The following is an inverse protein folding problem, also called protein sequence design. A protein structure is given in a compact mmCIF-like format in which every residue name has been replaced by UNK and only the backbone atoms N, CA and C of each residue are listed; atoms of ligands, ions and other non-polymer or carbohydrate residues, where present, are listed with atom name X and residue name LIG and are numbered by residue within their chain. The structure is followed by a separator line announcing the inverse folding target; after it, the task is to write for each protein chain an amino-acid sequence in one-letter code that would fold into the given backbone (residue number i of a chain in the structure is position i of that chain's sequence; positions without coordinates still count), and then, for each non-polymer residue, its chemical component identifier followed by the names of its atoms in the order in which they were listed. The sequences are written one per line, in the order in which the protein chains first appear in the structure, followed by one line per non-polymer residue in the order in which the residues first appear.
data_IF_412642581939
#
_entry.id   IF_412642581939
#
_cell.length_a   1.000
_cell.length_b   1.000
_cell.length_c   1.000
_cell.angle_alpha   90.00
_cell.angle_beta   90.00
_cell.angle_gamma   90.00
#
_symmetry.space_group_name_H-M   'P 1'
#
loop_
_entity.id
_entity.type
_entity.pdbx_description
1 polymer ?
#
# COMPACT_ATOMS: atom_id res chain seq x y z
N UNK A 1 -4.66 -14.78 -0.72
CA UNK A 1 -5.48 -13.75 0.53
C UNK A 1 -6.34 -13.01 -0.22
N UNK A 2 -7.48 -12.83 0.21
CA UNK A 2 -8.53 -11.54 0.04
C UNK A 2 -8.00 -10.61 0.36
N UNK A 3 -7.75 -9.09 0.05
CA UNK A 3 -8.07 -7.93 0.83
C UNK A 3 -9.15 -7.97 0.95
N UNK A 4 -9.44 -7.09 2.38
CA UNK A 4 -11.17 -6.68 2.76
C UNK A 4 -11.62 -5.53 1.68
N UNK A 5 -12.74 -5.44 1.55
CA UNK A 5 -13.31 -4.02 0.88
C UNK A 5 -14.40 -2.84 2.24
N UNK A 6 -13.82 -2.32 1.52
CA UNK A 6 -14.04 -1.01 2.30
C UNK A 6 -14.84 0.01 1.75
N UNK A 7 -16.13 0.87 1.73
CA UNK A 7 -16.32 2.11 1.26
C UNK A 7 -15.66 3.48 0.94
N UNK A 8 -15.35 3.97 -0.08
CA UNK A 8 -14.86 4.83 -0.08
C UNK A 8 -15.38 6.34 0.40
N UNK A 9 -14.78 7.26 1.35
CA UNK A 9 -15.72 7.97 2.18
C UNK A 9 -16.43 9.45 0.82
N UNK A 10 -15.09 9.53 -0.42
CA UNK A 10 -15.37 10.24 -1.74
C UNK A 10 -16.41 9.95 -2.90
N UNK A 11 -16.61 8.48 -3.11
CA UNK A 11 -17.32 8.10 -4.18
C UNK A 11 -18.08 6.25 -3.64
N UNK A 12 -18.62 6.33 -2.41
CA UNK A 12 -18.85 5.05 -1.83
C UNK A 12 -19.10 3.75 -2.16
N UNK A 13 -18.18 3.42 -3.06
CA UNK A 13 -17.65 2.41 -3.68
C UNK A 13 -17.16 1.85 -2.64
N UNK A 14 -16.94 0.12 -3.38
CA UNK A 14 -16.59 -1.01 -2.02
C UNK A 14 -15.29 -0.56 -2.68
N UNK A 15 -14.07 -0.74 -2.44
CA UNK A 15 -12.57 -0.57 -2.73
C UNK A 15 -12.12 -1.45 -2.19
N UNK A 16 -11.08 -2.15 -2.72
CA UNK A 16 -9.90 -2.67 -1.93
C UNK A 16 -9.06 -2.12 -0.44
N UNK A 17 -9.17 -2.50 0.71
CA UNK A 17 -8.24 -1.47 1.32
C UNK A 17 -6.68 -2.57 1.57
N UNK A 18 -5.56 -1.93 1.30
CA UNK A 18 -4.49 -2.82 2.05
C UNK A 18 -3.80 -2.43 3.63
N UNK A 19 -3.71 -3.42 4.50
CA UNK A 19 -2.97 -3.24 5.81
C UNK A 19 -1.95 -2.24 5.88
N UNK A 20 -2.35 -1.18 6.44
CA UNK A 20 -1.15 0.29 7.18
C UNK A 20 -0.35 -0.70 8.01
N UNK A 21 1.50 -0.52 7.20
CA UNK A 21 2.56 -1.06 8.58
C UNK A 21 2.19 -0.49 9.88
N UNK A 22 2.08 -2.01 10.82
CA UNK A 22 2.16 -0.23 12.25
C UNK A 22 0.86 -0.60 12.50
N UNK A 23 -0.30 -0.41 12.06
CA UNK A 23 -2.01 -0.15 12.31
C UNK A 23 -2.43 -1.11 11.47
N UNK A 24 -3.01 -2.44 12.43
CA UNK A 24 -3.59 -3.16 11.75
C UNK A 24 -5.00 -2.83 11.38
N UNK A 25 -5.44 -2.35 12.20
CA UNK A 25 -7.00 -1.88 11.86
C UNK A 25 -7.26 -0.87 10.86
N UNK A 26 -6.51 -0.15 10.29
CA UNK A 26 -6.27 0.78 9.41
C UNK A 26 -5.97 0.22 7.89
N UNK A 27 -6.83 0.67 7.15
CA UNK A 27 -6.48 0.36 5.23
C UNK A 27 -6.26 1.43 4.13
N UNK A 28 -5.24 1.59 3.79
CA UNK A 28 -5.19 2.38 2.59
C UNK A 28 -5.90 2.05 1.62
N UNK A 29 -7.21 2.96 0.86
CA UNK A 29 -7.80 2.93 -0.45
C UNK A 29 -6.90 2.39 -1.53
N UNK A 30 -6.90 1.43 -2.21
CA UNK A 30 -6.43 1.17 -3.72
C UNK A 30 -6.69 2.18 -4.20
N UNK A 31 -5.87 2.61 -5.30
CA UNK A 31 -6.10 3.52 -6.81
C UNK A 31 -7.50 3.23 -7.61
N UNK A 32 -8.74 4.20 -7.94
CA UNK A 32 -9.78 3.54 -8.38
C UNK A 32 -10.33 4.85 -9.09
N UNK A 33 -11.07 4.81 -9.83
CA UNK A 33 -11.36 5.90 -10.97
C UNK A 33 -12.58 6.69 -9.98
N UNK A 34 -12.89 7.87 -9.86
CA UNK A 34 -13.84 8.32 -10.02
C UNK A 34 -15.22 7.92 -10.74
N UNK A 35 -16.52 7.62 -10.76
CA UNK A 35 -17.73 7.17 -10.68
C UNK A 35 -18.23 8.43 -12.16
N UNK A 36 -17.93 9.56 -11.92
CA UNK A 36 -18.07 10.66 -13.19
C UNK A 36 -17.33 10.84 -14.28
N UNK A 37 -15.99 9.99 -14.13
CA UNK A 37 -14.80 10.19 -15.15
C UNK A 37 -14.78 10.33 -16.71
N UNK A 38 -16.09 9.44 -17.60
CA UNK A 38 -15.81 9.68 -18.50
C UNK A 38 -16.82 11.30 -19.08
N UNK A 39 -17.37 11.61 -17.82
CA UNK A 39 -18.39 13.21 -18.02
C UNK A 39 -16.91 13.96 -17.69
N UNK A 40 -16.46 14.14 -16.75
CA UNK A 40 -16.32 15.21 -16.47
C UNK A 40 -14.51 15.54 -16.44
N UNK A 41 -13.51 14.06 -16.92
CA UNK A 41 -12.33 14.26 -17.28
C UNK A 41 -11.97 13.92 -18.49
N UNK A 42 -12.65 13.05 -19.46
CA UNK A 42 -12.56 12.62 -21.01
C UNK A 42 -11.13 11.43 -20.42
N UNK A 43 -10.60 11.74 -21.59
CA UNK A 43 -9.44 10.42 -21.27
C UNK A 43 -8.39 11.07 -20.94
N UNK A 44 -8.60 11.75 -19.55
CA UNK A 44 -7.19 12.17 -18.61
C UNK A 44 -7.28 10.68 -17.89
N UNK A 45 -6.27 10.38 -16.92
CA UNK A 45 -6.05 8.96 -15.69
C UNK A 45 -5.98 9.69 -14.53
N UNK A 46 -7.56 10.19 -13.81
CA UNK A 46 -7.42 10.28 -12.55
C UNK A 46 -8.30 9.48 -11.61
N UNK A 47 -7.40 9.42 -10.82
CA UNK A 47 -8.09 8.64 -9.41
C UNK A 47 -8.97 9.43 -8.59
N UNK A 48 -9.71 8.79 -8.17
CA UNK A 48 -10.84 9.22 -6.48
C UNK A 48 -9.79 9.62 -5.78
N UNK A 49 -10.61 11.08 -5.72
CA UNK A 49 -9.14 11.92 -4.45
C UNK A 49 -9.55 10.62 -3.24
N UNK A 50 -10.29 10.14 -2.75
CA UNK A 50 -10.52 9.40 -1.72
C UNK A 50 -9.41 7.74 -1.98
N UNK A 51 -8.79 7.65 -2.93
CA UNK A 51 -7.86 6.56 -3.25
C UNK A 51 -6.26 6.51 -2.35
N UNK A 52 -6.15 7.72 -1.77
CA UNK A 52 -5.17 7.87 -0.57
C UNK A 52 -5.69 7.70 0.23
N UNK A 53 -6.70 7.61 0.83
CA UNK A 53 -7.30 7.92 2.49
C UNK A 53 -6.54 6.76 3.26
N UNK A 54 -6.75 6.71 4.34
CA UNK A 54 -6.60 5.97 5.30
C UNK A 54 -8.04 5.67 6.35
N UNK A 55 -8.65 4.51 5.97
CA UNK A 55 -9.46 3.79 6.69
C UNK A 55 -9.79 3.12 7.89
N UNK A 56 -10.61 3.04 8.60
CA UNK A 56 -10.63 1.64 9.38
C UNK A 56 -10.99 0.76 8.74
N UNK A 57 -10.11 -0.73 9.24
CA UNK A 57 -10.87 -1.61 8.81
C UNK A 57 -11.80 -2.33 9.25
N UNK A 58 -12.84 -3.40 8.66
CA UNK A 58 -14.13 -3.90 9.44
C UNK A 58 -13.25 -4.91 10.69
N UNK A 59 -11.99 -5.46 10.26
CA UNK A 59 -11.56 -6.38 11.20
C UNK A 59 -10.42 -6.73 10.86
N UNK A 60 -9.13 -6.72 11.93
CA UNK A 60 -7.68 -6.39 11.93
C UNK A 60 -7.25 -7.09 11.31
N UNK A 61 -6.49 -6.48 9.78
CA UNK A 61 -5.60 -7.51 8.67
C UNK A 61 -4.83 -7.88 10.04
N UNK A 62 -3.90 -9.16 9.06
CA UNK A 62 -2.86 -9.69 9.39
C UNK A 62 -1.25 -9.39 8.74
N UNK A 63 -0.42 -8.48 9.21
CA UNK A 63 0.81 -8.21 8.31
C UNK A 63 1.87 -9.52 9.11
N UNK A 64 2.86 -9.57 7.93
CA UNK A 64 3.24 -11.05 7.55
C UNK A 64 4.50 -9.96 8.58
N UNK A 65 5.15 -10.96 9.94
CA UNK A 65 6.24 -10.19 10.74
C UNK A 65 7.23 -11.20 10.11
N UNK A 66 8.37 -9.95 9.18
CA UNK A 66 9.75 -10.23 9.54
C UNK A 66 10.77 -10.90 10.98
N UNK A 67 10.41 -12.27 10.82
CA UNK A 67 12.08 -13.18 11.97
C UNK A 67 12.93 -12.24 11.33
N UNK A 68 13.78 -11.42 12.44
CA UNK A 68 15.57 -11.54 11.61
C UNK A 68 15.91 -12.50 11.64
N UNK A 69 16.54 -12.85 10.54
CA UNK A 69 17.50 -13.74 10.30
C UNK A 69 18.57 -14.51 11.53
N UNK A 70 18.46 -15.67 11.80
CA UNK A 70 19.14 -15.98 13.19
C UNK A 70 20.35 -15.79 12.16
N UNK A 71 21.85 -15.15 13.30
CA UNK A 71 22.87 -14.50 12.73
C UNK A 71 23.72 -15.80 12.61
N UNK A 72 23.86 -16.72 10.86
CA UNK A 72 24.68 -17.48 10.95
C UNK A 72 26.53 -17.37 11.25
N UNK A 73 26.47 -17.24 12.69
CA UNK A 73 28.02 -17.22 13.20
C UNK A 73 29.30 -17.27 11.87
N UNK A 74 29.70 -16.67 10.61
CA UNK A 74 30.73 -16.94 10.13
C UNK A 74 30.51 -16.72 8.55
N UNK A 75 29.33 -15.89 7.72
CA UNK A 75 29.44 -15.04 6.74
C UNK A 75 30.68 -13.99 6.02
N UNK A 76 30.98 -14.36 5.75
CA UNK A 76 32.65 -13.26 5.29
C UNK A 76 31.89 -12.66 4.24
N UNK A 77 32.03 -10.99 5.03
CA UNK A 77 31.35 -10.08 4.35
C UNK A 77 32.21 -9.84 2.77
N UNK A 78 31.42 -9.86 1.83
CA UNK A 78 32.22 -9.76 0.35
C UNK A 78 32.56 -8.20 0.41
N UNK A 79 33.84 -8.10 -0.03
CA UNK A 79 34.40 -7.21 -0.25
C UNK A 79 34.10 -5.93 -0.73
N UNK A 80 33.93 -4.58 0.16
CA UNK A 80 33.17 -3.59 -0.61
C UNK A 80 33.51 -2.73 -1.65
N UNK A 81 33.47 -3.18 -2.59
CA UNK A 81 34.09 -2.79 -4.09
C UNK A 81 33.43 -0.93 -4.17
N UNK A 82 34.06 -0.55 -4.04
CA UNK A 82 34.70 0.83 -3.81
C UNK A 82 33.64 1.64 -5.15
N UNK A 83 32.33 2.46 -4.14
CA UNK A 83 31.60 3.17 -4.62
C UNK A 83 32.55 4.71 -5.63
N UNK A 84 32.79 4.38 -6.94
CA UNK A 84 33.40 5.36 -7.71
C UNK A 84 31.78 7.13 -7.52
N UNK A 85 32.46 7.58 -6.49
CA UNK A 85 31.89 9.17 -6.63
C UNK A 85 31.83 10.17 -8.18
N UNK A 86 30.20 9.64 -8.49
CA UNK A 86 30.50 10.36 -9.78
C UNK A 86 29.51 12.03 -9.06
N UNK A 87 30.02 13.03 -8.78
CA UNK A 87 30.04 14.49 -9.02
C UNK A 87 29.82 14.74 -10.24
#
# INVERSE_FOLDING_TARGET
MKLPRVECPCCQRHIAAGIVAGAPSKGRLWRHDPPERPARFGDALVSCDGSLDIVDLPAYGTQLEFTEPEDPAGGEQPESTDTMSLF
#
